data_IF_905165215062
#
_entry.id   IF_905165215062
#
_cell.length_a   1.000
_cell.length_b   1.000
_cell.length_c   1.000
_cell.angle_alpha   90.00
_cell.angle_beta   90.00
_cell.angle_gamma   90.00
#
_symmetry.space_group_name_H-M   'P 1'
#
loop_
_entity.id
_entity.type
_entity.pdbx_description
1 polymer ?
#
# COMPACT_ATOMS: atom_id res chain seq x y z
N UNK A 1 2.14 3.64 -14.15
CA UNK A 1 1.54 3.35 -12.58
C UNK A 1 0.83 4.02 -11.79
N UNK A 2 2.04 5.49 -11.43
CA UNK A 2 1.02 6.17 -10.53
C UNK A 2 -0.39 6.58 -10.64
N UNK A 3 -0.87 6.50 -12.38
CA UNK A 3 -2.33 7.15 -12.12
C UNK A 3 -3.13 5.86 -12.10
N UNK A 4 -2.07 5.14 -12.60
CA UNK A 4 -3.18 3.51 -12.49
C UNK A 4 -3.74 3.02 -10.85
N UNK A 5 -2.20 3.27 -10.03
CA UNK A 5 -2.38 3.21 -8.61
C UNK A 5 -3.43 4.30 -7.76
N UNK A 6 -3.52 5.20 -8.35
CA UNK A 6 -4.16 6.57 -8.43
C UNK A 6 -5.84 6.29 -8.21
N UNK A 7 -6.11 5.46 -9.34
CA UNK A 7 -7.33 5.37 -9.85
C UNK A 7 -7.79 4.13 -9.18
N UNK A 8 -7.25 3.28 -9.02
CA UNK A 8 -7.33 1.80 -8.10
C UNK A 8 -7.54 1.86 -6.39
N UNK A 9 -6.93 3.00 -5.83
CA UNK A 9 -6.97 3.82 -4.58
C UNK A 9 -8.27 4.33 -4.48
N UNK A 10 -8.82 5.28 -5.19
CA UNK A 10 -10.24 6.12 -5.58
C UNK A 10 -11.15 4.97 -5.71
N UNK A 11 -11.06 4.14 -6.54
CA UNK A 11 -12.07 2.90 -6.80
C UNK A 11 -12.46 2.06 -5.13
N UNK A 12 -11.26 2.21 -4.15
CA UNK A 12 -11.06 1.34 -2.93
C UNK A 12 -11.88 2.30 -2.05
N UNK A 13 -11.92 3.57 -1.86
CA UNK A 13 -12.32 4.81 -1.05
C UNK A 13 -13.79 4.80 -1.41
N UNK A 14 -13.92 4.73 -2.90
CA UNK A 14 -15.40 4.92 -3.26
C UNK A 14 -16.37 3.43 -2.75
N UNK A 15 -15.73 2.39 -3.18
CA UNK A 15 -16.20 1.24 -2.60
C UNK A 15 -16.30 0.77 -1.35
N UNK A 16 -15.87 1.40 -0.46
CA UNK A 16 -15.55 0.96 0.91
C UNK A 16 -17.15 2.18 1.38
N UNK A 17 -17.09 3.50 0.92
CA UNK A 17 -17.57 4.58 1.13
C UNK A 17 -19.22 4.12 0.65
N UNK A 18 -19.60 3.06 -0.20
CA UNK A 18 -20.99 2.57 -0.61
C UNK A 18 -20.78 1.29 -0.03
N UNK A 19 -20.38 0.39 0.64
CA UNK A 19 -20.36 -0.46 1.42
C UNK A 19 -20.82 0.02 2.58
N UNK A 20 -20.09 0.86 3.12
CA UNK A 20 -20.62 1.67 4.72
C UNK A 20 -21.82 2.13 4.86
N UNK A 21 -22.57 2.96 3.25
CA UNK A 21 -23.37 3.18 3.20
C UNK A 21 -24.95 2.15 3.26
N UNK A 22 -24.36 1.51 2.23
CA UNK A 22 -25.27 0.30 2.18
C UNK A 22 -25.44 -0.42 3.28
N UNK A 23 -24.78 -0.69 4.50
CA UNK A 23 -24.63 -0.96 5.47
C UNK A 23 -25.82 -0.01 6.60
N UNK A 24 -25.36 1.23 6.43
CA UNK A 24 -26.35 2.01 7.12
C UNK A 24 -27.24 1.75 7.07
N UNK A 25 -27.62 1.78 5.51
CA UNK A 25 -29.47 1.82 5.26
C UNK A 25 -30.22 1.10 5.27
N UNK A 26 -29.47 -0.07 6.51
CA UNK A 26 -30.37 -1.64 6.89
C UNK A 26 -30.53 -2.82 6.61
N UNK A 27 -29.18 -3.00 5.30
CA UNK A 27 -29.10 -3.98 4.66
C UNK A 27 -27.84 -4.38 4.80
N UNK A 28 -27.42 -4.77 5.88
CA UNK A 28 -26.27 -5.04 6.91
C UNK A 28 -25.36 -6.18 6.09
N UNK A 29 -25.90 -7.01 5.48
CA UNK A 29 -25.49 -8.55 4.96
C UNK A 29 -24.78 -8.14 3.49
N UNK A 30 -25.63 -7.27 2.58
CA UNK A 30 -24.90 -6.71 1.47
C UNK A 30 -23.56 -5.51 1.69
N UNK A 31 -23.86 -5.18 2.54
CA UNK A 31 -22.56 -3.53 3.07
C UNK A 31 -21.70 -4.38 3.47
N UNK A 32 -22.08 -5.50 4.80
CA UNK A 32 -20.51 -6.45 4.67
C UNK A 32 -19.91 -7.32 3.64
N UNK A 33 -20.96 -7.59 2.92
CA UNK A 33 -20.11 -8.73 2.13
C UNK A 33 -19.08 -7.44 0.60
N UNK A 34 -19.66 -6.46 0.54
CA UNK A 34 -18.93 -5.51 -0.22
C UNK A 34 -17.74 -4.94 0.43
N UNK A 35 -17.52 -4.25 2.11
CA UNK A 35 -16.85 -3.96 2.69
C UNK A 35 -15.61 -5.41 2.59
N UNK A 36 -15.77 -6.51 2.89
CA UNK A 36 -15.14 -7.50 2.97
C UNK A 36 -14.54 -7.97 1.80
N UNK A 37 -15.25 -7.73 0.66
CA UNK A 37 -14.09 -7.69 -0.83
C UNK A 37 -13.58 -6.47 -0.96
N UNK A 38 -14.31 -5.35 -0.80
CA UNK A 38 -13.01 -3.78 -1.19
C UNK A 38 -11.96 -4.83 0.14
N UNK A 39 -12.05 -5.29 1.47
CA UNK A 39 -10.70 -4.78 1.62
C UNK A 39 -10.09 -6.11 1.37
N UNK A 40 -10.87 -7.44 0.60
CA UNK A 40 -9.74 -8.44 0.73
C UNK A 40 -9.47 -7.85 -1.02
N UNK A 41 -10.12 -7.37 -1.72
CA UNK A 41 -9.03 -6.56 -3.18
C UNK A 41 -7.82 -5.15 -2.46
N UNK A 42 -8.17 -4.70 -1.74
CA UNK A 42 -6.89 -3.37 -1.09
C UNK A 42 -5.75 -4.97 -0.50
N UNK A 43 -5.71 -5.57 0.16
CA UNK A 43 -4.82 -6.41 0.55
C UNK A 43 -4.12 -7.35 -0.48
N UNK A 44 -4.66 -7.58 -1.33
CA UNK A 44 -4.07 -8.89 -2.26
C UNK A 44 -4.07 -8.04 -3.72
N UNK A 45 -4.66 -7.28 -4.24
CA UNK A 45 -4.53 -6.66 -5.57
C UNK A 45 -4.10 -5.24 -5.20
N UNK A 46 -4.80 -4.32 -4.39
CA UNK A 46 -3.68 -3.00 -4.41
C UNK A 46 -2.34 -2.43 -3.73
N UNK A 47 -2.45 -3.92 -2.51
CA UNK A 47 -1.07 -3.84 -1.70
C UNK A 47 0.36 -4.11 -2.86
N UNK A 48 0.12 -5.30 -3.09
CA UNK A 48 1.52 -5.95 -3.79
C UNK A 48 1.67 -5.00 -5.06
N UNK A 49 0.76 -4.62 -5.85
CA UNK A 49 0.82 -4.00 -7.31
C UNK A 49 1.51 -2.45 -6.42
N UNK A 50 1.09 -1.81 -5.28
CA UNK A 50 2.04 -0.32 -4.39
C UNK A 50 3.08 -1.02 -4.34
N UNK A 51 3.47 -2.03 -3.88
CA UNK A 51 4.69 -2.62 -3.12
C UNK A 51 5.99 -2.60 -4.31
N UNK A 52 5.12 -3.26 -5.24
CA UNK A 52 6.19 -3.34 -6.83
C UNK A 52 6.18 -2.16 -7.39
N UNK A 53 5.30 -1.14 -7.38
CA UNK A 53 5.60 0.20 -7.59
C UNK A 53 6.40 0.95 -6.91
N UNK A 54 6.75 0.95 -5.87
CA UNK A 54 7.07 1.79 -4.77
C UNK A 54 8.62 1.29 -4.34
N UNK A 55 8.61 -0.08 -5.19
CA UNK A 55 10.31 -0.78 -4.61
C UNK A 55 11.25 -0.55 -5.83
N UNK A 56 10.60 0.18 -6.73
CA UNK A 56 11.26 0.30 -8.14
C UNK A 56 12.37 0.93 -7.99
N UNK A 57 13.28 0.14 -8.33
CA UNK A 57 15.27 1.06 -8.02
C UNK A 57 15.70 0.84 -6.63
N UNK A 58 14.72 0.00 -5.54
CA UNK A 58 15.33 0.00 -4.26
C UNK A 58 16.10 -1.47 -4.02
N UNK A 59 17.44 -1.43 -4.01
CA UNK A 59 17.95 -3.07 -3.45
C UNK A 59 17.91 -2.94 -1.91
N UNK A 60 17.44 -4.18 -1.64
CA UNK A 60 17.45 -5.21 -0.53
C UNK A 60 19.13 -4.56 0.33
N UNK A 61 20.35 -4.71 -0.10
CA UNK A 61 21.19 -4.50 0.14
C UNK A 61 21.73 -3.11 0.98
N UNK A 62 21.19 -2.10 0.41
CA UNK A 62 20.77 -1.01 0.81
C UNK A 62 20.56 -0.23 2.28
N UNK A 63 19.53 -1.76 2.75
CA UNK A 63 18.85 -1.75 3.82
C UNK A 63 19.08 -2.48 4.88
N UNK A 64 20.13 -3.51 4.66
CA UNK A 64 20.79 -4.21 5.36
C UNK A 64 21.93 -3.93 6.23
N UNK A 65 21.86 -4.18 8.13
CA UNK A 65 23.16 -3.60 8.55
C UNK A 65 24.22 -4.47 8.25
N UNK A 66 24.92 -4.30 7.06
CA UNK A 66 26.18 -4.71 6.63
C UNK A 66 27.31 -4.24 7.50
N UNK A 67 28.24 -4.37 7.30
CA UNK A 67 29.74 -3.69 8.09
C UNK A 67 29.82 -2.58 6.73
N UNK A 68 29.88 -2.99 5.38
CA UNK A 68 29.86 -1.95 4.25
C UNK A 68 28.99 -0.81 4.14
N UNK A 69 27.79 -1.00 4.83
CA UNK A 69 26.75 0.11 4.99
C UNK A 69 27.23 0.94 6.04
N UNK A 70 27.45 0.31 6.97
CA UNK A 70 27.79 0.83 8.53
C UNK A 70 29.16 1.47 8.51
N UNK A 71 30.27 1.62 7.55
CA UNK A 71 31.50 1.89 7.32
C UNK A 71 30.99 3.50 6.34
N UNK A 72 29.85 3.28 5.11
CA UNK A 72 29.45 4.38 4.67
C UNK A 72 28.59 5.21 5.20
N UNK A 73 27.94 4.97 5.95
CA UNK A 73 26.89 5.72 7.26
C UNK A 73 28.63 6.42 7.67
N UNK A 74 28.81 5.78 8.51
CA UNK A 74 30.28 6.77 9.62
C UNK A 74 31.24 7.41 8.30
N UNK A 75 31.30 7.01 7.52
CA UNK A 75 32.32 7.93 6.32
C UNK A 75 31.89 8.74 5.67
N UNK A 76 30.07 9.42 5.98
CA UNK A 76 29.46 10.27 5.36
C UNK A 76 29.30 11.05 6.39
N UNK A 77 29.18 10.61 7.54
CA UNK A 77 29.26 12.12 8.80
C UNK A 77 30.39 13.13 9.14
N UNK A 78 31.71 11.76 8.69
CA UNK A 78 33.28 12.49 9.20
C UNK A 78 33.32 13.45 7.15
N UNK A 79 32.89 13.54 6.20
CA UNK A 79 32.90 14.71 5.29
C UNK A 79 32.06 16.15 5.21
N UNK A 80 31.20 16.46 6.22
CA UNK A 80 30.30 17.03 6.64
C UNK A 80 31.31 18.55 7.79
#
# INVERSE_FOLDING_TARGET
>A
MRYLLRFLFLGILFSLAAGLYVKGSGNSFLGNKIIGFTVLTSAFIFMPLFLVHRWKGKKLKDYTLSQENLEKLRNSDQKK
#
